data_IF_788406773616
#
_entry.id   IF_788406773616
#
_cell.length_a   1.000
_cell.length_b   1.000
_cell.length_c   1.000
_cell.angle_alpha   90.00
_cell.angle_beta   90.00
_cell.angle_gamma   90.00
#
_symmetry.space_group_name_H-M   'P 1'
#
loop_
_entity.id
_entity.type
_entity.pdbx_description
1 polymer ?
#
# COMPACT_ATOMS: atom_id res chain seq x y z
N UNK A 1 -3.88 19.90 40.25
CA UNK A 1 -3.47 19.53 38.95
C UNK A 1 -2.82 18.33 38.41
N UNK A 2 -3.91 17.47 37.34
CA UNK A 2 -4.13 16.05 37.08
C UNK A 2 -2.91 16.17 35.66
N UNK A 3 -1.61 16.46 35.81
CA UNK A 3 -1.46 16.04 34.55
C UNK A 3 -1.39 14.76 34.12
N UNK A 4 -2.09 14.70 32.68
CA UNK A 4 -2.89 13.53 31.76
C UNK A 4 -1.28 13.58 31.61
N UNK A 5 -0.81 11.93 31.86
CA UNK A 5 0.73 11.63 30.88
C UNK A 5 -0.16 11.80 29.44
N UNK A 6 1.00 12.20 28.42
CA UNK A 6 0.90 11.63 27.10
C UNK A 6 0.97 10.16 26.89
N UNK A 7 -0.57 9.48 26.07
CA UNK A 7 -0.01 7.63 25.75
C UNK A 7 0.86 7.90 25.10
N UNK A 8 1.92 7.85 25.88
CA UNK A 8 3.38 7.02 25.24
C UNK A 8 3.12 5.95 24.04
N UNK A 9 3.51 5.94 22.66
CA UNK A 9 3.38 4.57 22.23
C UNK A 9 4.45 4.01 23.27
N UNK A 10 4.59 2.56 23.09
CA UNK A 10 5.15 1.48 23.67
C UNK A 10 6.09 1.03 22.82
N UNK A 11 6.20 1.09 21.65
CA UNK A 11 7.49 0.97 20.85
C UNK A 11 7.31 1.64 19.66
N UNK A 12 8.72 2.40 19.30
CA UNK A 12 8.91 3.06 18.38
C UNK A 12 9.95 3.30 17.56
N UNK A 13 10.25 3.26 15.74
CA UNK A 13 11.36 2.71 15.37
C UNK A 13 11.40 3.83 14.09
N UNK A 14 12.66 4.41 13.76
CA UNK A 14 13.52 4.98 13.18
C UNK A 14 14.10 4.57 12.46
N UNK A 15 14.26 4.78 10.87
CA UNK A 15 15.91 4.16 9.54
C UNK A 15 15.79 5.10 8.88
N UNK A 16 16.50 5.58 8.56
CA UNK A 16 17.49 6.40 7.77
C UNK A 16 18.74 5.44 7.30
N UNK A 17 18.30 4.87 6.17
CA UNK A 17 18.97 3.74 5.28
C UNK A 17 19.64 4.15 3.88
N UNK A 18 20.55 4.19 3.79
CA UNK A 18 21.29 4.69 2.64
C UNK A 18 22.45 3.79 2.44
N UNK A 19 22.16 3.29 0.80
CA UNK A 19 23.28 2.58 0.55
C UNK A 19 22.80 1.19 -0.33
N UNK A 20 23.74 0.58 -1.77
CA UNK A 20 23.02 0.06 -2.41
C UNK A 20 22.47 -1.03 -2.36
N UNK A 21 22.29 -1.81 -1.46
CA UNK A 21 21.19 -3.24 -0.73
C UNK A 21 21.56 -2.85 0.16
N UNK A 22 20.57 -3.41 0.84
CA UNK A 22 19.94 -3.42 2.79
C UNK A 22 19.02 -4.66 2.88
N UNK A 23 19.03 -5.93 3.94
CA UNK A 23 18.14 -6.28 4.20
C UNK A 23 17.72 -6.41 5.67
N UNK A 24 16.60 -6.04 5.74
CA UNK A 24 15.72 -4.91 7.02
C UNK A 24 14.94 -6.26 7.69
N UNK A 25 15.02 -6.43 8.89
CA UNK A 25 13.67 -6.91 9.52
C UNK A 25 13.24 -6.34 10.85
N UNK A 26 12.03 -5.86 11.27
CA UNK A 26 11.49 -4.63 12.10
C UNK A 26 10.50 -5.55 12.42
N UNK A 27 10.81 -6.06 14.15
CA UNK A 27 9.60 -6.60 14.85
C UNK A 27 8.99 -5.60 16.05
N UNK A 28 8.12 -5.11 16.49
CA UNK A 28 7.46 -4.44 17.16
C UNK A 28 5.87 -5.44 17.92
N UNK A 29 6.21 -5.78 19.11
CA UNK A 29 5.50 -6.10 20.01
C UNK A 29 5.20 -5.12 21.15
N UNK A 30 3.41 -4.41 20.98
CA UNK A 30 3.55 -3.82 22.07
C UNK A 30 1.95 -3.26 21.96
N UNK A 31 1.50 -2.28 22.82
CA UNK A 31 -0.13 -2.11 22.31
C UNK A 31 -0.36 -0.58 21.53
N UNK A 32 0.48 -0.37 21.25
CA UNK A 32 1.06 1.07 20.32
C UNK A 32 2.52 0.46 19.69
N UNK A 33 2.62 0.57 18.58
CA UNK A 33 3.41 0.39 17.83
C UNK A 33 3.79 1.19 16.65
N UNK A 34 5.28 2.14 17.06
CA UNK A 34 5.02 3.22 15.39
C UNK A 34 6.82 2.39 15.05
N UNK A 35 6.75 2.71 13.36
CA UNK A 35 7.83 2.70 12.50
C UNK A 35 7.26 3.72 11.54
N UNK A 36 7.72 5.45 11.35
CA UNK A 36 7.75 5.75 10.90
C UNK A 36 8.38 7.03 10.01
N UNK A 37 8.03 7.40 8.59
CA UNK A 37 7.83 9.13 8.66
C UNK A 37 6.80 9.10 7.40
N UNK A 38 6.00 9.47 7.42
CA UNK A 38 5.43 10.99 7.24
C UNK A 38 5.27 12.18 8.05
N UNK A 39 6.24 12.23 8.50
CA UNK A 39 6.17 13.20 9.96
C UNK A 39 5.94 12.49 11.33
N UNK A 40 6.09 11.38 11.59
CA UNK A 40 5.77 10.54 12.31
C UNK A 40 6.20 10.84 13.91
N UNK A 41 5.19 10.73 14.72
CA UNK A 41 5.02 10.49 16.21
C UNK A 41 4.49 9.77 17.16
N UNK A 42 5.46 9.23 17.86
CA UNK A 42 4.82 8.89 19.90
C UNK A 42 5.42 9.17 20.15
N UNK A 43 6.64 11.01 20.40
CA UNK A 43 7.78 11.38 20.88
C UNK A 43 8.20 12.80 19.96
N UNK A 44 8.77 12.16 18.29
CA UNK A 44 8.21 12.90 17.37
C UNK A 44 9.28 11.82 16.56
N UNK A 45 9.02 11.03 15.73
CA UNK A 45 10.23 10.27 15.06
C UNK A 45 9.20 9.68 13.60
N UNK A 46 10.01 11.06 12.62
CA UNK A 46 10.08 10.66 11.00
C UNK A 46 11.60 9.64 10.61
N UNK A 47 11.67 9.70 9.19
CA UNK A 47 12.69 8.95 8.69
C UNK A 47 12.30 7.24 8.96
N UNK A 48 11.31 6.70 7.87
CA UNK A 48 11.61 5.69 7.50
C UNK A 48 11.90 5.84 5.69
N UNK A 49 12.93 6.54 5.46
CA UNK A 49 13.65 6.37 4.14
C UNK A 49 14.60 5.28 3.87
N UNK A 50 14.31 4.85 3.05
CA UNK A 50 15.22 3.57 2.17
C UNK A 50 15.74 4.09 1.07
N UNK A 51 16.52 3.82 0.80
CA UNK A 51 17.86 4.00 -0.47
C UNK A 51 18.28 3.37 -0.66
N UNK A 52 18.14 2.32 -1.74
CA UNK A 52 18.93 0.94 -2.58
C UNK A 52 18.20 0.42 -3.34
N UNK A 53 19.14 0.21 -4.48
CA UNK A 53 19.14 -0.61 -5.35
C UNK A 53 18.75 -2.26 -5.31
N UNK A 54 18.64 -2.36 -4.57
CA UNK A 54 18.09 -3.94 -4.36
C UNK A 54 18.03 -4.13 -2.70
N UNK A 55 16.59 -4.37 -2.18
CA UNK A 55 16.37 -4.08 -0.66
C UNK A 55 15.50 -6.22 -0.76
N UNK A 56 15.63 -6.30 0.55
CA UNK A 56 14.74 -6.74 1.14
C UNK A 56 13.90 -6.08 2.48
N UNK A 57 13.06 -6.08 2.96
CA UNK A 57 11.96 -5.61 3.89
C UNK A 57 11.01 -6.60 4.54
N UNK A 58 11.22 -6.84 5.63
CA UNK A 58 10.33 -7.33 6.22
C UNK A 58 10.01 -6.70 7.75
N UNK A 59 8.46 -6.61 7.89
CA UNK A 59 7.57 -5.94 9.12
C UNK A 59 6.81 -6.58 9.65
N UNK A 60 7.02 -6.44 10.82
CA UNK A 60 6.63 -7.30 12.11
C UNK A 60 5.83 -6.46 13.06
N UNK A 61 4.30 -6.16 12.94
CA UNK A 61 3.34 -5.28 14.23
C UNK A 61 2.70 -5.68 14.79
N UNK A 62 2.71 -6.49 15.94
CA UNK A 62 1.99 -7.23 16.83
C UNK A 62 1.45 -5.92 17.94
N UNK A 63 -0.21 -5.93 18.12
CA UNK A 63 -0.59 -5.25 19.22
C UNK A 63 -1.88 -4.39 18.35
N UNK A 64 -2.09 -4.01 19.62
CA UNK A 64 -3.82 -3.42 19.43
C UNK A 64 -3.85 -2.10 18.44
N UNK A 65 -2.89 -1.87 18.67
CA UNK A 65 -2.56 -0.32 17.49
C UNK A 65 -1.30 -0.66 16.94
N UNK A 66 -1.14 -0.46 15.17
CA UNK A 66 0.20 -0.40 14.84
C UNK A 66 -0.08 0.56 13.49
N UNK A 67 1.15 0.69 12.98
CA UNK A 67 1.48 2.26 12.39
C UNK A 67 2.85 2.33 11.84
N UNK A 68 2.77 2.29 10.82
CA UNK A 68 4.02 1.86 9.38
C UNK A 68 3.71 3.06 8.46
N UNK A 69 5.14 3.93 8.72
CA UNK A 69 4.59 5.02 7.21
C UNK A 69 6.06 5.17 6.87
N UNK A 70 6.37 5.40 5.41
CA UNK A 70 7.13 6.05 4.74
C UNK A 70 7.62 6.76 3.94
N UNK A 71 8.63 7.84 4.51
CA UNK A 71 8.81 9.10 3.54
C UNK A 71 9.23 8.86 2.37
N UNK A 72 10.00 7.87 2.09
CA UNK A 72 10.49 6.95 1.17
C UNK A 72 10.63 6.05 1.49
N UNK A 73 10.45 4.54 0.01
CA UNK A 73 11.22 3.82 -0.03
C UNK A 73 12.01 3.50 -1.62
N UNK A 74 12.98 3.80 -1.90
CA UNK A 74 13.52 3.94 -3.29
C UNK A 74 14.45 2.55 -3.67
N UNK A 75 13.70 1.68 -4.35
CA UNK A 75 14.31 0.68 -4.42
C UNK A 75 13.91 -0.24 -6.20
N UNK A 76 14.83 -0.94 -6.85
CA UNK A 76 14.66 -1.10 -8.00
C UNK A 76 14.82 -2.32 -8.30
N UNK A 77 14.81 -3.48 -6.63
CA UNK A 77 14.44 -4.86 -6.79
C UNK A 77 14.17 -4.64 -5.38
N UNK A 78 13.20 -4.80 -4.85
CA UNK A 78 12.26 -4.48 -3.63
C UNK A 78 11.78 -5.79 -3.40
N UNK A 79 12.06 -6.39 -2.07
CA UNK A 79 11.21 -7.51 -1.79
C UNK A 79 9.96 -7.03 -0.35
N UNK A 80 9.19 -7.08 -0.20
CA UNK A 80 8.84 -6.50 0.69
C UNK A 80 7.32 -7.51 1.93
N UNK A 81 7.99 -7.93 2.76
CA UNK A 81 6.44 -8.15 3.76
C UNK A 81 6.08 -7.23 4.75
N UNK A 82 4.93 -7.41 4.90
CA UNK A 82 4.08 -6.16 6.21
C UNK A 82 2.99 -7.66 6.62
N UNK A 83 3.19 -7.34 7.87
CA UNK A 83 2.46 -8.13 8.63
C UNK A 83 1.74 -7.54 9.76
N UNK A 84 0.57 -7.21 10.03
CA UNK A 84 -0.19 -6.57 10.96
C UNK A 84 -1.06 -7.08 11.50
N UNK A 85 -0.71 -7.16 13.17
CA UNK A 85 -1.95 -7.91 14.20
C UNK A 85 -2.38 -7.41 15.36
N UNK A 86 -3.65 -6.55 14.97
CA UNK A 86 -3.86 -5.28 15.92
C UNK A 86 -5.48 -4.87 16.02
N UNK A 87 -6.17 -4.47 16.45
CA UNK A 87 -7.37 -4.17 16.08
C UNK A 87 -7.11 -3.08 15.39
N UNK A 88 -6.94 -2.12 15.31
CA UNK A 88 -6.42 -0.45 14.54
C UNK A 88 -4.84 -0.93 13.70
N UNK A 89 -4.99 -0.82 12.38
CA UNK A 89 -3.76 -0.74 11.49
C UNK A 89 -3.60 0.26 10.76
N UNK A 90 -2.53 0.47 10.45
CA UNK A 90 -2.21 1.96 9.76
C UNK A 90 -0.98 1.89 8.73
N UNK A 91 -1.38 1.57 7.77
CA UNK A 91 0.31 1.73 6.80
C UNK A 91 -0.10 2.94 5.42
N UNK A 92 0.79 3.58 5.45
CA UNK A 92 1.48 4.53 4.48
C UNK A 92 2.53 4.63 3.58
N UNK A 93 2.40 4.31 2.68
CA UNK A 93 3.86 4.06 1.74
C UNK A 93 4.19 5.08 0.74
N UNK A 94 5.13 5.71 0.38
CA UNK A 94 5.38 6.37 -0.67
C UNK A 94 7.27 5.65 -1.15
N UNK A 95 6.61 5.14 -2.36
CA UNK A 95 7.61 4.14 -3.24
C UNK A 95 8.18 4.98 -4.31
N UNK A 96 9.25 5.33 -4.28
CA UNK A 96 9.55 5.96 -5.94
C UNK A 96 8.77 7.38 -5.55
N UNK A 97 8.57 7.96 -4.49
CA UNK A 97 8.60 9.39 -4.75
C UNK A 97 9.29 10.88 -5.05
N UNK A 98 10.66 10.24 -4.88
CA UNK A 98 11.68 11.05 -5.29
C UNK A 98 12.23 11.17 -6.52
N UNK A 99 12.03 9.68 -7.18
CA UNK A 99 12.57 9.63 -8.58
C UNK A 99 14.04 9.41 -8.92
N UNK A 100 14.63 9.24 -7.57
CA UNK A 100 16.31 8.80 -8.00
C UNK A 100 16.52 7.08 -7.96
N UNK A 101 15.32 6.68 -7.52
CA UNK A 101 15.53 4.94 -8.60
C UNK A 101 14.38 4.76 -8.55
N UNK A 102 14.48 4.04 -9.85
CA UNK A 102 13.14 3.58 -10.78
C UNK A 102 12.72 2.59 -9.25
N UNK A 103 11.66 2.50 -9.50
CA UNK A 103 11.10 1.29 -8.92
C UNK A 103 10.55 -0.02 -9.47
N UNK A 104 11.45 -0.63 -10.49
CA UNK A 104 11.07 -1.70 -11.22
C UNK A 104 11.49 -3.11 -10.47
N UNK A 105 11.28 -4.33 -10.79
CA UNK A 105 11.12 -5.39 -10.03
C UNK A 105 10.67 -5.77 -8.85
N UNK A 106 9.51 -4.41 -8.37
CA UNK A 106 9.04 -4.88 -6.83
C UNK A 106 8.00 -5.59 -6.74
N UNK A 107 8.55 -6.56 -6.06
CA UNK A 107 7.56 -7.53 -4.74
C UNK A 107 6.53 -7.08 -3.50
N UNK A 108 5.90 -7.31 -3.52
CA UNK A 108 4.56 -6.83 -1.95
C UNK A 108 3.77 -7.74 -1.21
N UNK A 109 3.69 -7.63 -0.35
CA UNK A 109 2.72 -8.95 0.48
C UNK A 109 2.88 -8.19 1.72
N UNK A 110 1.29 -7.49 1.90
CA UNK A 110 0.74 -6.94 2.91
C UNK A 110 -0.02 -8.51 3.31
N UNK A 111 0.12 -8.46 4.80
CA UNK A 111 -0.91 -9.31 5.57
C UNK A 111 -1.21 -9.11 6.66
N UNK A 112 -2.65 -8.71 7.11
CA UNK A 112 -2.91 -7.99 7.74
C UNK A 112 -4.30 -8.58 8.33
N UNK A 113 -4.39 -8.65 9.44
CA UNK A 113 -5.32 -9.31 10.71
C UNK A 113 -5.59 -8.16 11.99
N UNK A 114 -6.93 -7.57 11.51
CA UNK A 114 -7.46 -6.29 12.56
C UNK A 114 -9.22 -6.07 12.03
N UNK A 115 -9.54 -5.30 13.04
CA UNK A 115 -11.20 -4.97 13.31
C UNK A 115 -11.05 -3.53 12.48
N UNK A 116 -9.97 -2.46 12.20
CA UNK A 116 -10.11 -1.66 11.55
C UNK A 116 -8.61 -1.34 10.80
N UNK A 117 -8.75 -0.97 9.57
CA UNK A 117 -7.66 -1.45 8.90
C UNK A 117 -7.25 0.05 7.61
N UNK A 118 -6.51 0.82 7.61
CA UNK A 118 -6.15 1.90 6.75
C UNK A 118 -5.18 1.64 5.85
N UNK A 119 -4.99 1.96 4.34
CA UNK A 119 -4.03 1.72 3.72
C UNK A 119 -3.92 3.07 2.70
N UNK A 120 -2.47 3.65 2.46
CA UNK A 120 -2.46 4.77 2.05
C UNK A 120 -0.64 3.80 0.58
N UNK A 121 -1.36 3.98 -0.25
CA UNK A 121 0.24 3.13 -0.61
C UNK A 121 0.41 4.37 -2.32
N UNK A 122 1.53 5.19 -2.47
CA UNK A 122 1.96 5.27 -3.65
C UNK A 122 3.19 5.10 -4.41
N UNK A 123 2.99 4.41 -5.65
CA UNK A 123 3.73 3.93 -6.45
C UNK A 123 4.13 4.40 -7.15
N UNK A 124 6.01 5.10 -7.63
CA UNK A 124 6.33 5.78 -8.88
C UNK A 124 5.67 7.09 -9.30
N UNK A 125 5.11 7.81 -8.40
CA UNK A 125 4.92 8.96 -9.04
C UNK A 125 4.89 9.93 -9.87
N UNK A 126 6.67 9.65 -10.23
CA UNK A 126 7.11 10.19 -10.91
C UNK A 126 8.28 9.99 -11.68
N UNK A 127 8.02 8.43 -12.15
CA UNK A 127 8.23 7.31 -13.29
C UNK A 127 7.27 5.99 -13.00
N UNK A 128 7.35 5.24 -14.34
CA UNK A 128 6.47 4.12 -14.13
C UNK A 128 7.45 3.26 -13.57
N UNK A 129 6.90 2.38 -12.97
CA UNK A 129 7.32 0.92 -12.38
C UNK A 129 7.03 0.29 -13.59
N UNK A 130 7.65 -0.73 -13.53
CA UNK A 130 7.67 -2.52 -14.32
C UNK A 130 8.15 -3.39 -13.34
N UNK A 131 7.22 -4.18 -13.63
CA UNK A 131 6.88 -5.60 -12.85
C UNK A 131 6.84 -5.45 -11.52
N UNK A 132 5.93 -4.90 -11.25
CA UNK A 132 4.98 -4.53 -10.12
C UNK A 132 4.12 -6.27 -9.61
N UNK A 133 4.43 -6.25 -8.49
CA UNK A 133 3.75 -7.90 -8.00
C UNK A 133 3.15 -7.29 -6.56
N UNK A 134 2.11 -6.80 -6.36
CA UNK A 134 1.44 -6.29 -4.75
C UNK A 134 0.41 -7.18 -4.77
N UNK A 135 0.54 -8.26 -3.70
CA UNK A 135 -0.69 -8.83 -3.16
C UNK A 135 -1.14 -8.28 -1.46
N UNK A 136 -2.30 -8.10 -1.55
CA UNK A 136 -3.16 -7.65 0.01
C UNK A 136 -3.48 -8.97 0.21
N UNK A 137 -3.88 -9.30 1.33
CA UNK A 137 -4.42 -10.25 2.39
C UNK A 137 -5.01 -9.37 3.62
N UNK A 138 -6.21 -9.58 3.68
CA UNK A 138 -6.74 -8.59 4.71
C UNK A 138 -7.97 -9.56 5.11
N UNK A 139 -7.88 -9.85 6.85
CA UNK A 139 -8.95 -10.05 7.37
C UNK A 139 -9.29 -8.90 8.45
N UNK A 140 -10.50 -8.21 8.12
CA UNK A 140 -11.09 -7.72 8.80
C UNK A 140 -12.60 -7.13 8.77
N UNK A 141 -12.97 -5.84 10.04
CA UNK A 141 -14.40 -5.85 9.94
C UNK A 141 -14.67 -4.57 8.74
N UNK A 142 -13.22 -3.89 9.02
CA UNK A 142 -13.80 -2.72 8.49
C UNK A 142 -12.34 -1.99 7.93
N UNK A 143 -12.37 -1.53 6.48
CA UNK A 143 -10.94 -1.78 5.48
C UNK A 143 -10.88 -0.69 4.34
N UNK A 144 -10.17 0.18 4.54
CA UNK A 144 -10.32 1.50 4.07
C UNK A 144 -8.51 1.41 3.03
N UNK A 145 -8.83 1.47 1.90
CA UNK A 145 -7.66 1.10 0.51
C UNK A 145 -7.75 2.24 -0.34
N UNK A 146 -6.45 3.29 -0.78
CA UNK A 146 -5.97 4.26 -1.23
C UNK A 146 -4.92 4.27 -1.83
N UNK A 147 -4.92 3.85 -3.30
CA UNK A 147 -3.44 3.10 -3.99
C UNK A 147 -3.81 4.00 -4.84
N UNK A 148 -2.47 4.75 -5.38
CA UNK A 148 -1.95 5.58 -6.26
C UNK A 148 -0.68 4.61 -6.80
N UNK A 149 -0.87 4.07 -8.59
CA UNK A 149 -0.13 3.15 -9.06
C UNK A 149 0.26 3.34 -10.37
N UNK A 150 1.70 4.10 -10.66
CA UNK A 150 2.00 4.61 -12.03
C UNK A 150 2.91 2.94 -12.50
N UNK A 151 2.38 2.93 -13.62
CA UNK A 151 3.19 1.45 -13.84
C UNK A 151 2.96 1.39 -15.91
N UNK A 152 4.13 0.93 -16.20
CA UNK A 152 4.12 -0.01 -17.35
C UNK A 152 3.61 -1.47 -17.67
N UNK A 153 4.04 -2.18 -15.89
CA UNK A 153 3.57 -3.53 -15.73
C UNK A 153 3.16 -3.64 -14.36
N UNK A 154 2.50 -3.68 -14.19
CA UNK A 154 2.11 -4.43 -12.66
C UNK A 154 0.95 -5.43 -12.63
N UNK A 155 0.70 -6.01 -11.33
CA UNK A 155 -0.03 -6.90 -11.13
C UNK A 155 -0.31 -6.61 -9.44
N UNK A 156 -1.76 -6.49 -9.22
CA UNK A 156 -2.54 -6.26 -7.73
C UNK A 156 -3.43 -6.89 -7.90
N UNK A 157 -3.23 -8.20 -6.76
CA UNK A 157 -4.86 -8.46 -6.14
C UNK A 157 -4.86 -7.89 -4.69
N UNK A 158 -5.65 -7.85 -4.20
CA UNK A 158 -6.97 -7.87 -3.16
C UNK A 158 -7.75 -8.49 -2.60
N UNK A 159 -6.95 -9.47 -2.13
CA UNK A 159 -8.22 -10.53 -1.14
C UNK A 159 -8.50 -9.63 0.33
N UNK A 160 -10.02 -9.58 0.59
CA UNK A 160 -10.33 -8.96 2.05
C UNK A 160 -11.56 -9.76 2.39
N UNK A 161 -11.53 -10.73 3.29
CA UNK A 161 -12.71 -11.09 3.81
C UNK A 161 -13.03 -9.82 5.30
N UNK A 162 -13.90 -9.41 4.77
CA UNK A 162 -13.98 -7.94 6.01
C UNK A 162 -15.60 -7.69 5.96
N UNK A 163 -16.58 -7.29 7.02
CA UNK A 163 -17.77 -6.84 6.51
C UNK A 163 -18.21 -5.66 5.47
N UNK A 164 -17.44 -4.58 5.61
CA UNK A 164 -17.17 -3.13 5.13
C UNK A 164 -16.16 -2.69 4.15
N UNK A 165 -15.64 -2.81 3.12
CA UNK A 165 -14.86 -2.48 2.67
C UNK A 165 -14.97 -0.95 1.75
N UNK A 166 -13.81 0.14 1.25
CA UNK A 166 -14.19 1.11 0.80
C UNK A 166 -12.41 1.01 -0.26
N UNK A 167 -12.70 0.80 -1.56
CA UNK A 167 -11.47 0.67 -2.27
C UNK A 167 -11.70 2.37 -3.42
N UNK A 168 -10.74 2.67 -2.82
CA UNK A 168 -10.09 3.93 -3.57
C UNK A 168 -8.63 3.75 -4.59
N UNK A 169 -8.74 3.41 -5.93
CA UNK A 169 -7.67 2.72 -7.23
C UNK A 169 -7.62 4.25 -7.91
N UNK A 170 -6.47 4.58 -8.21
CA UNK A 170 -5.88 5.50 -9.34
C UNK A 170 -4.68 4.56 -9.71
N UNK A 171 -5.12 4.27 -11.19
CA UNK A 171 -3.48 4.18 -11.79
C UNK A 171 -3.36 4.54 -13.52
N UNK A 172 -2.48 4.69 -13.68
CA UNK A 172 -1.77 5.73 -14.94
C UNK A 172 -0.37 4.92 -15.48
N UNK A 173 0.03 5.69 -16.43
CA UNK A 173 1.32 5.42 -17.26
C UNK A 173 1.44 4.41 -18.38
N UNK A 174 2.23 3.86 -19.22
CA UNK A 174 2.62 3.23 -20.65
C UNK A 174 2.20 1.43 -20.06
N UNK A 175 0.89 1.22 -20.55
CA UNK A 175 0.82 -0.55 -20.17
C UNK A 175 0.58 -0.84 -21.36
N UNK A 176 1.72 -1.39 -21.91
CA UNK A 176 1.87 -1.96 -23.39
C UNK A 176 0.64 -2.82 -23.73
N UNK A 177 0.97 -3.91 -24.94
CA UNK A 177 0.15 -4.57 -25.55
C UNK A 177 0.22 -6.22 -25.50
N UNK A 178 1.49 -6.66 -24.21
CA UNK A 178 1.76 -7.78 -24.57
C UNK A 178 1.44 -8.04 -22.77
N UNK A 179 1.25 -9.01 -22.62
CA UNK A 179 1.05 -9.55 -21.10
C UNK A 179 2.37 -9.40 -19.98
N UNK A 180 3.27 -8.84 -20.76
CA UNK A 180 4.75 -8.71 -19.93
C UNK A 180 4.48 -7.31 -19.48
N UNK A 181 3.38 -6.58 -20.12
CA UNK A 181 3.94 -5.12 -19.97
C UNK A 181 2.48 -4.43 -19.70
N UNK A 182 1.28 -5.44 -19.27
CA UNK A 182 0.45 -5.09 -18.77
C UNK A 182 -0.33 -4.90 -17.72
N UNK A 183 -1.03 -3.83 -17.31
CA UNK A 183 -1.32 -3.49 -15.94
C UNK A 183 -3.09 -4.65 -15.54
N UNK A 184 -2.37 -5.49 -14.69
CA UNK A 184 -3.80 -6.15 -13.48
C UNK A 184 -3.96 -5.73 -12.27
N UNK A 185 -5.28 -5.69 -11.82
CA UNK A 185 -5.94 -5.55 -11.22
C UNK A 185 -7.08 -6.97 -10.44
N UNK A 186 -6.72 -7.32 -9.51
CA UNK A 186 -7.76 -8.67 -9.04
C UNK A 186 -8.21 -7.80 -7.63
N UNK A 187 -9.38 -7.69 -7.92
CA UNK A 187 -10.04 -7.56 -6.06
C UNK A 187 -11.06 -8.74 -5.82
N UNK A 188 -10.91 -9.93 -4.70
CA UNK A 188 -11.30 -10.56 -4.21
C UNK A 188 -12.30 -10.31 -2.86
N UNK A 189 -13.51 -9.36 -2.45
CA UNK A 189 -14.16 -8.92 -1.00
C UNK A 189 -15.28 -9.84 -0.91
N UNK A 190 -14.81 -10.04 0.36
CA UNK A 190 -16.02 -10.48 1.04
C UNK A 190 -16.38 -9.43 1.63
N UNK A 191 -17.84 -9.39 2.07
CA UNK A 191 -18.94 -8.37 2.78
C UNK A 191 -19.85 -7.89 2.53
N UNK A 192 -20.59 -7.43 3.24
CA UNK A 192 -21.97 -6.92 2.85
C UNK A 192 -21.91 -5.56 2.59
N UNK A 193 -21.13 -4.78 2.76
CA UNK A 193 -21.14 -3.40 2.53
C UNK A 193 -19.81 -2.67 1.77
N UNK A 194 -19.84 -2.97 0.43
CA UNK A 194 -18.36 -2.58 -0.56
C UNK A 194 -18.63 -1.14 -1.22
N UNK A 195 -17.91 0.05 -1.08
CA UNK A 195 -18.07 1.13 -1.83
C UNK A 195 -16.27 0.76 -3.05
N UNK A 196 -16.47 1.21 -3.96
CA UNK A 196 -15.78 1.37 -5.04
C UNK A 196 -15.34 2.93 -6.04
N UNK A 197 -14.34 3.36 -6.05
CA UNK A 197 -13.65 4.05 -7.00
C UNK A 197 -12.61 3.68 -7.96
N UNK A 198 -12.81 3.25 -8.82
CA UNK A 198 -11.02 2.77 -9.62
C UNK A 198 -11.45 3.69 -10.75
N UNK A 199 -9.89 4.28 -10.98
CA UNK A 199 -9.81 4.58 -12.09
C UNK A 199 -8.32 4.20 -13.15
N UNK A 200 -8.39 3.44 -13.83
CA UNK A 200 -7.28 2.99 -14.82
C UNK A 200 -7.16 3.76 -15.73
N UNK A 201 -6.27 4.71 -15.62
CA UNK A 201 -5.61 5.29 -16.93
C UNK A 201 -4.73 5.47 -17.90
N UNK A 202 -4.58 4.02 -18.28
CA UNK A 202 -3.10 3.97 -19.51
C UNK A 202 -3.30 4.50 -20.86
N UNK A 203 -2.09 4.60 -21.23
CA UNK A 203 -2.30 5.09 -22.35
C UNK A 203 -2.02 4.19 -23.98
N UNK A 204 -2.25 2.65 -23.66
CA UNK A 204 -2.61 1.94 -24.62
C UNK A 204 -3.38 0.60 -23.92
N UNK A 205 -3.74 -0.57 -25.15
CA UNK A 205 -4.89 -0.74 -24.56
C UNK A 205 -5.04 -2.29 -23.87
N UNK A 206 -4.16 -2.25 -22.59
CA UNK A 206 -4.53 -3.07 -22.04
C UNK A 206 -4.14 -3.22 -20.00
N UNK A 207 -4.86 -2.62 -19.53
CA UNK A 207 -5.75 -2.21 -18.20
C UNK A 207 -6.55 -3.47 -18.20
N UNK A 208 -6.10 -4.39 -17.71
CA UNK A 208 -7.39 -5.66 -17.19
C UNK A 208 -7.60 -5.19 -16.00
N UNK A 209 -8.91 -5.33 -15.56
CA UNK A 209 -9.54 -5.04 -13.73
C UNK A 209 -10.77 -6.71 -13.82
N UNK A 210 -10.66 -6.91 -12.63
CA UNK A 210 -11.42 -8.48 -12.12
C UNK A 210 -11.96 -8.51 -11.18
N UNK A 211 -12.98 -8.34 -10.32
CA UNK A 211 -13.73 -7.99 -8.79
C UNK A 211 -14.62 -9.44 -9.17
N UNK A 212 -14.56 -9.77 -7.63
CA UNK A 212 -15.24 -10.97 -7.17
C UNK A 212 -15.74 -10.49 -5.95
N UNK A 213 -17.14 -9.91 -5.64
CA UNK A 213 -17.63 -9.80 -4.00
C UNK A 213 -18.97 -10.05 -3.99
N UNK A 214 -19.01 -10.26 -2.79
CA UNK A 214 -20.52 -11.02 -2.20
C UNK A 214 -21.24 -9.35 -1.44
N UNK A 215 -21.66 -8.86 -2.41
CA UNK A 215 -22.38 -7.31 -1.70
C UNK A 215 -23.59 -7.49 -1.46
N UNK A 216 -24.03 -7.03 -0.45
CA UNK A 216 -25.39 -6.72 0.12
C UNK A 216 -26.34 -5.12 -0.05
N UNK A 217 -24.92 -4.01 0.09
CA UNK A 217 -25.24 -2.38 -0.34
C UNK A 217 -23.99 -2.26 -0.84
N UNK A 218 -23.83 -1.73 -2.02
CA UNK A 218 -22.51 -1.66 -2.50
C UNK A 218 -22.72 -0.20 -3.51
N UNK A 219 -21.70 0.56 -3.66
CA UNK A 219 -21.83 1.54 -4.03
C UNK A 219 -20.35 1.87 -5.57
N UNK A 220 -20.02 1.59 -6.33
CA UNK A 220 -19.57 1.06 -7.60
C UNK A 220 -19.50 1.96 -8.59
N UNK A 221 -17.94 2.71 -8.57
CA UNK A 221 -17.75 3.84 -9.53
C UNK A 221 -16.56 2.60 -10.40
N UNK A 222 -16.28 2.43 -11.76
CA UNK A 222 -15.10 2.03 -12.29
C UNK A 222 -14.98 2.96 -13.89
N UNK A 223 -13.86 3.66 -13.60
CA UNK A 223 -13.55 4.20 -15.19
C UNK A 223 -12.38 3.62 -15.69
N UNK A 224 -12.63 3.17 -16.74
CA UNK A 224 -10.91 2.82 -17.76
C UNK A 224 -10.71 3.63 -19.13
N UNK A 225 -9.56 4.30 -18.91
CA UNK A 225 -9.37 5.30 -19.95
C UNK A 225 -8.30 5.01 -20.85
N UNK A 226 -8.47 4.48 -21.83
CA UNK A 226 -6.92 4.16 -22.76
C UNK A 226 -7.24 5.29 -23.45
N UNK A 227 -6.51 6.46 -23.50
CA UNK A 227 -5.83 7.99 -24.08
C UNK A 227 -6.92 9.18 -24.25
N UNK A 228 -8.01 8.63 -23.36
CA UNK A 228 -9.27 9.36 -23.86
C UNK A 228 -9.10 10.47 -22.79
N UNK A 229 -9.81 11.53 -23.20
CA UNK A 229 -9.80 13.05 -21.89
C UNK A 229 -10.70 13.23 -21.26
N UNK A 230 -11.82 12.46 -20.75
CA UNK A 230 -12.62 12.33 -19.91
C UNK A 230 -12.96 10.93 -19.36
N UNK A 231 -12.62 11.23 -17.77
CA UNK A 231 -12.48 10.33 -16.61
C UNK A 231 -13.95 10.70 -15.59
N UNK A 232 -15.05 9.86 -15.20
CA UNK A 232 -15.80 10.09 -14.44
C UNK A 232 -17.26 9.01 -14.45
N UNK A 233 -17.29 8.95 -13.17
CA UNK A 233 -18.79 8.83 -13.06
C UNK A 233 -19.30 9.84 -11.72
#
# INVERSE_FOLDING_TARGET
MLSALPILGDNEIYVDQSGNTASIDLEQLGSSNLIGGTSAVSGSMTALDLDGLSMTLDINQIGSNNIFRSDGIDGNNLTAFFEYDGDSNVMDILLNSSGTITADYVNMLVDVTGSSNTFDLKVAENSDSSYLDLDWVVTGDSNQFDFDIDYANAINNVDVNGSSNTINFTASGYSGTTSSDSGYFFMDLDGSSNTFNIIQSSTLARDWLKIETNTSNSNICITQNDGGTATGC
#
